data_IF_418089081693
#
_entry.id   IF_418089081693
#
_cell.length_a   1.000
_cell.length_b   1.000
_cell.length_c   1.000
_cell.angle_alpha   90.00
_cell.angle_beta   90.00
_cell.angle_gamma   90.00
#
_symmetry.space_group_name_H-M   'P 1'
#
loop_
_entity.id
_entity.type
_entity.pdbx_description
1 polymer ?
#
# COMPACT_ATOMS: atom_id res chain seq x y z
N UNK A 1 -11.07 -34.05 -41.12
CA UNK A 1 -12.22 -33.94 -39.76
C UNK A 1 -11.13 -34.27 -38.60
N UNK A 2 -11.24 -33.27 -37.75
CA UNK A 2 -12.19 -31.35 -37.63
C UNK A 2 -11.34 -31.36 -36.52
N UNK A 3 -10.48 -30.33 -36.34
CA UNK A 3 -9.85 -29.54 -35.17
C UNK A 3 -11.20 -29.23 -34.30
N UNK A 4 -10.93 -29.32 -33.06
CA UNK A 4 -12.10 -28.69 -31.96
C UNK A 4 -11.52 -27.59 -31.51
N UNK A 5 -11.69 -26.23 -31.41
CA UNK A 5 -11.75 -25.28 -30.78
C UNK A 5 -11.73 -25.28 -29.53
N UNK A 6 -11.49 -25.06 -28.11
CA UNK A 6 -11.62 -25.10 -26.76
C UNK A 6 -12.56 -23.96 -26.62
N UNK A 7 -13.62 -24.24 -26.54
CA UNK A 7 -15.12 -23.09 -26.14
C UNK A 7 -14.91 -22.23 -25.02
N UNK A 8 -14.24 -20.88 -24.92
CA UNK A 8 -14.53 -19.98 -23.22
C UNK A 8 -15.86 -19.59 -23.48
N UNK A 9 -16.57 -20.25 -22.57
CA UNK A 9 -17.86 -19.10 -22.18
C UNK A 9 -17.07 -18.90 -20.25
N UNK A 10 -17.23 -17.94 -19.62
CA UNK A 10 -17.17 -17.62 -18.56
C UNK A 10 -16.81 -18.82 -17.37
N UNK A 11 -15.51 -18.87 -17.16
CA UNK A 11 -14.67 -19.47 -16.19
C UNK A 11 -14.74 -20.93 -16.32
N UNK A 12 -15.01 -21.77 -17.17
CA UNK A 12 -14.60 -22.79 -17.53
C UNK A 12 -13.33 -23.20 -18.33
N UNK A 13 -12.25 -24.00 -17.91
CA UNK A 13 -11.66 -24.58 -19.06
C UNK A 13 -11.87 -26.22 -18.93
N UNK A 14 -12.55 -26.76 -19.50
CA UNK A 14 -12.90 -28.19 -19.91
C UNK A 14 -11.72 -28.68 -21.05
N UNK A 15 -10.88 -29.92 -20.37
CA UNK A 15 -9.77 -30.48 -21.11
C UNK A 15 -10.55 -32.28 -21.09
N UNK A 16 -10.76 -32.57 -22.18
CA UNK A 16 -10.80 -34.18 -21.89
C UNK A 16 -9.67 -35.11 -22.00
N UNK A 17 -9.20 -36.22 -21.36
CA UNK A 17 -8.30 -36.87 -20.91
C UNK A 17 -8.71 -38.02 -20.51
N UNK A 18 -8.57 -38.95 -21.34
CA UNK A 18 -9.07 -40.37 -21.48
C UNK A 18 -10.61 -40.67 -20.70
N UNK A 19 -11.43 -39.82 -21.23
CA UNK A 19 -13.09 -40.12 -21.25
C UNK A 19 -13.19 -40.01 -19.38
N UNK A 20 -12.39 -39.21 -18.83
CA UNK A 20 -12.63 -38.83 -17.02
C UNK A 20 -12.95 -37.25 -17.05
N UNK A 21 -13.56 -36.43 -17.43
CA UNK A 21 -14.23 -35.11 -17.25
C UNK A 21 -13.53 -34.57 -15.75
N UNK A 22 -12.26 -33.81 -15.75
CA UNK A 22 -12.20 -33.38 -14.51
C UNK A 22 -12.14 -31.96 -14.28
N UNK A 23 -13.02 -31.19 -13.79
CA UNK A 23 -13.49 -30.19 -13.25
C UNK A 23 -11.93 -29.44 -12.59
N UNK A 24 -11.33 -28.92 -13.14
CA UNK A 24 -9.92 -27.88 -12.54
C UNK A 24 -11.12 -26.77 -12.25
N UNK A 25 -11.71 -26.80 -11.26
CA UNK A 25 -11.72 -25.06 -10.68
C UNK A 25 -10.73 -25.03 -10.38
N UNK A 26 -10.07 -23.73 -10.74
CA UNK A 26 -8.88 -23.31 -11.12
C UNK A 26 -9.38 -21.85 -10.25
N UNK A 27 -9.55 -22.24 -9.07
CA UNK A 27 -9.98 -21.28 -8.33
C UNK A 27 -8.95 -19.93 -8.14
N UNK A 28 -9.36 -19.23 -8.50
CA UNK A 28 -8.10 -18.06 -9.00
C UNK A 28 -8.10 -17.19 -7.22
N UNK A 29 -7.06 -18.10 -6.68
CA UNK A 29 -7.11 -17.20 -5.30
C UNK A 29 -6.76 -15.63 -5.18
N UNK A 30 -7.61 -14.86 -5.19
CA UNK A 30 -6.89 -13.47 -5.11
C UNK A 30 -6.53 -13.42 -3.24
N UNK A 31 -5.20 -12.90 -3.58
CA UNK A 31 -4.60 -12.55 -2.50
C UNK A 31 -4.70 -10.71 -2.27
N UNK A 32 -3.91 -10.55 -0.83
CA UNK A 32 -3.86 -8.61 -1.16
C UNK A 32 -3.47 -9.12 0.39
N UNK A 33 -2.54 -7.02 0.28
CA UNK A 33 -2.01 -6.35 1.72
C UNK A 33 -2.92 -5.56 2.48
N UNK A 34 -3.23 -5.58 3.57
CA UNK A 34 -3.74 -4.30 4.34
C UNK A 34 -2.83 -3.80 4.87
N UNK A 35 -2.40 -2.58 4.21
CA UNK A 35 -1.32 -1.59 5.13
C UNK A 35 -2.15 -0.66 5.75
N UNK A 36 -1.46 0.12 6.66
CA UNK A 36 -2.23 1.69 7.34
C UNK A 36 -0.75 2.30 7.77
N UNK A 37 -1.02 3.61 7.66
CA UNK A 37 0.05 4.58 8.13
C UNK A 37 -0.27 5.11 9.76
N UNK A 38 0.88 4.82 10.21
CA UNK A 38 0.86 4.48 11.78
C UNK A 38 2.03 5.33 12.59
N UNK A 39 1.96 5.44 14.03
CA UNK A 39 2.83 6.25 14.47
C UNK A 39 2.95 7.63 14.55
N UNK A 40 1.76 8.11 13.78
CA UNK A 40 1.45 9.82 13.58
C UNK A 40 1.40 10.57 14.98
N UNK A 41 1.42 9.97 15.97
CA UNK A 41 1.29 10.81 16.75
C UNK A 41 2.56 11.66 17.02
N UNK A 42 2.79 12.85 17.94
CA UNK A 42 3.78 13.43 18.67
C UNK A 42 3.66 14.40 19.70
N UNK A 43 4.59 14.02 20.52
CA UNK A 43 4.63 14.88 21.51
C UNK A 43 3.55 14.17 22.77
N UNK A 44 2.97 15.33 22.87
CA UNK A 44 1.60 15.55 23.80
C UNK A 44 0.61 15.02 22.89
N UNK A 45 0.64 15.39 21.64
CA UNK A 45 -0.48 15.10 20.12
C UNK A 45 -0.93 13.58 19.82
N UNK A 46 -1.92 13.34 20.45
CA UNK A 46 -2.26 11.70 20.00
C UNK A 46 -3.18 12.13 18.43
N UNK A 47 -2.83 10.99 17.68
CA UNK A 47 -3.26 10.73 16.21
C UNK A 47 -3.45 9.40 16.06
N UNK A 48 -4.82 9.69 15.44
CA UNK A 48 -5.42 7.67 14.99
C UNK A 48 -5.38 7.12 15.96
N UNK A 49 -5.83 5.56 15.63
CA UNK A 49 -6.48 4.96 16.86
C UNK A 49 -4.98 3.38 16.51
N UNK A 50 -4.00 3.66 16.70
CA UNK A 50 -3.23 2.74 16.54
C UNK A 50 -3.24 1.48 17.01
N UNK A 51 -3.35 1.37 18.22
CA UNK A 51 -4.12 -0.18 19.00
C UNK A 51 -5.21 -0.69 18.66
N UNK A 52 -5.66 -0.29 17.53
CA UNK A 52 -7.27 -1.08 17.16
C UNK A 52 -7.50 -1.34 15.57
N UNK A 53 -6.32 -0.30 14.84
CA UNK A 53 -6.66 -0.76 13.61
C UNK A 53 -5.57 -1.87 13.47
N UNK A 54 -4.84 -2.08 14.35
CA UNK A 54 -4.03 -3.11 13.85
C UNK A 54 -3.92 -4.45 13.66
N UNK A 55 -5.21 -4.57 14.41
CA UNK A 55 -6.08 -5.98 15.05
C UNK A 55 -6.25 -6.23 13.68
N UNK A 56 -6.43 -5.71 12.06
CA UNK A 56 -7.40 -5.36 10.90
C UNK A 56 -6.58 -5.55 10.08
N UNK A 57 -5.26 -5.77 10.05
CA UNK A 57 -3.85 -5.24 9.04
C UNK A 57 -2.70 -6.07 8.90
N UNK A 58 -2.10 -6.39 7.86
CA UNK A 58 -0.75 -7.38 7.85
C UNK A 58 0.29 -6.42 7.71
N UNK A 59 0.64 -5.22 7.32
CA UNK A 59 1.75 -3.95 7.10
C UNK A 59 1.27 -2.91 8.40
N UNK A 60 2.72 -2.48 8.53
CA UNK A 60 2.13 -0.72 9.29
C UNK A 60 3.56 0.01 8.55
N UNK A 61 2.90 1.40 7.98
CA UNK A 61 3.85 2.09 7.87
C UNK A 61 3.88 2.97 9.09
N UNK A 62 5.36 3.24 9.56
CA UNK A 62 5.47 3.90 10.87
C UNK A 62 6.09 5.20 10.05
N UNK A 63 5.37 6.35 10.53
CA UNK A 63 5.99 7.78 10.51
C UNK A 63 7.41 8.05 11.05
N UNK A 64 8.58 8.65 10.73
CA UNK A 64 9.98 9.10 10.72
C UNK A 64 10.41 9.46 11.36
N UNK A 65 9.67 10.37 12.33
CA UNK A 65 10.21 12.18 12.43
C UNK A 65 10.13 13.38 11.94
N UNK A 66 10.22 12.64 10.53
CA UNK A 66 9.71 14.34 9.75
C UNK A 66 8.71 14.83 9.68
N UNK A 67 7.17 14.24 9.08
CA UNK A 67 5.63 14.47 9.19
C UNK A 67 4.85 14.33 10.61
N UNK A 68 5.54 13.52 10.77
CA UNK A 68 4.72 13.39 12.34
C UNK A 68 5.75 12.42 13.12
N UNK A 69 5.43 11.58 13.94
CA UNK A 69 6.48 10.74 14.96
C UNK A 69 7.54 11.34 14.98
N UNK A 70 7.92 10.85 16.97
CA UNK A 70 9.09 11.19 17.88
C UNK A 70 9.79 9.99 17.93
N UNK A 71 10.75 9.74 19.01
CA UNK A 71 11.17 8.96 19.37
C UNK A 71 10.35 7.76 19.95
N UNK A 72 9.41 8.20 21.05
CA UNK A 72 8.98 7.59 21.77
C UNK A 72 7.64 6.67 21.22
N UNK A 73 7.12 7.48 20.47
CA UNK A 73 6.30 7.08 19.70
C UNK A 73 6.57 6.06 18.19
N UNK A 74 7.64 6.03 17.81
CA UNK A 74 8.18 5.09 16.75
C UNK A 74 9.10 3.83 17.72
N UNK A 75 9.44 4.11 19.07
CA UNK A 75 9.63 2.32 19.79
C UNK A 75 8.61 2.36 20.07
N UNK A 76 7.24 3.00 20.53
CA UNK A 76 5.80 2.17 21.20
C UNK A 76 5.14 1.44 19.97
N UNK A 77 5.17 2.26 19.02
CA UNK A 77 4.35 1.70 17.38
C UNK A 77 5.32 0.32 17.15
N UNK A 78 6.71 0.44 17.32
CA UNK A 78 6.65 -0.74 16.65
C UNK A 78 6.96 -2.11 17.47
N UNK A 79 7.41 -1.80 18.96
CA UNK A 79 6.88 -2.61 20.23
C UNK A 79 5.30 -3.27 19.78
N UNK A 80 4.44 -2.50 19.63
CA UNK A 80 2.91 -2.54 19.68
C UNK A 80 2.54 -3.89 18.01
N UNK A 81 3.34 -3.24 17.34
CA UNK A 81 3.86 -4.47 15.39
C UNK A 81 3.73 -5.61 15.98
N UNK A 82 5.02 -5.66 16.89
CA UNK A 82 5.95 -6.89 17.28
C UNK A 82 5.02 -7.90 18.09
N UNK A 83 3.99 -7.41 19.10
CA UNK A 83 3.09 -8.00 19.82
C UNK A 83 1.86 -8.27 18.97
N UNK A 84 1.45 -8.03 17.86
CA UNK A 84 0.53 -8.51 17.20
C UNK A 84 0.86 -9.27 15.69
N UNK A 85 2.07 -9.08 15.66
CA UNK A 85 2.74 -9.73 14.02
C UNK A 85 2.45 -9.40 12.95
N UNK A 86 2.44 -8.05 13.05
CA UNK A 86 2.52 -6.92 11.95
C UNK A 86 3.56 -6.65 11.24
N UNK A 87 3.85 -6.58 9.97
CA UNK A 87 4.93 -6.77 9.51
C UNK A 87 5.21 -4.64 8.96
N UNK A 88 6.45 -4.44 9.63
CA UNK A 88 7.18 -3.43 9.66
C UNK A 88 7.93 -2.51 8.65
N UNK A 89 6.97 -1.23 7.92
CA UNK A 89 7.70 -0.61 6.71
C UNK A 89 7.92 0.93 7.54
N UNK A 90 9.00 1.30 6.53
CA UNK A 90 8.92 2.96 7.40
C UNK A 90 8.11 3.92 6.32
N UNK A 91 7.86 5.21 7.12
CA UNK A 91 7.17 6.22 6.80
C UNK A 91 7.74 7.20 6.04
N UNK A 92 8.43 7.78 5.17
CA UNK A 92 9.08 9.09 5.41
C UNK A 92 8.62 9.81 4.67
N UNK A 93 8.41 11.26 4.88
CA UNK A 93 7.79 11.83 4.61
C UNK A 93 8.81 12.98 3.86
N UNK A 94 8.44 14.69 3.69
CA UNK A 94 8.76 15.68 3.70
C UNK A 94 8.93 16.62 5.39
N UNK A 95 10.16 16.98 5.20
CA UNK A 95 10.40 17.99 6.90
C UNK A 95 9.58 18.95 6.76
N UNK A 96 8.18 18.92 6.93
CA UNK A 96 6.96 19.83 7.23
C UNK A 96 6.01 19.02 7.75
N UNK A 97 6.73 18.94 9.45
CA UNK A 97 5.72 18.51 10.44
C UNK A 97 4.44 19.35 10.50
N UNK A 98 5.16 20.59 10.69
CA UNK A 98 3.18 21.73 10.43
C UNK A 98 2.00 21.41 9.57
N UNK A 99 2.83 20.99 8.38
CA UNK A 99 1.96 20.86 7.38
C UNK A 99 1.54 19.40 7.48
N UNK A 100 2.21 18.30 8.01
CA UNK A 100 1.88 17.03 8.18
C UNK A 100 2.38 16.70 6.78
N UNK A 101 3.74 17.13 6.41
CA UNK A 101 4.38 16.18 5.37
C UNK A 101 3.11 16.06 3.73
N UNK A 102 1.99 16.99 4.41
CA UNK A 102 1.16 16.72 3.12
C UNK A 102 1.59 18.29 2.26
N UNK A 103 2.61 18.96 2.34
CA UNK A 103 2.66 20.11 0.87
C UNK A 103 3.91 19.45 0.64
N UNK A 104 4.05 20.27 -0.95
CA UNK A 104 4.94 19.81 -1.91
C UNK A 104 6.22 20.82 -1.16
N UNK A 105 7.47 20.46 -1.34
CA UNK A 105 9.01 20.68 -1.24
C UNK A 105 9.73 20.60 -2.06
N UNK A 106 10.30 21.85 -2.50
CA UNK A 106 11.07 21.70 -3.71
C UNK A 106 12.58 21.30 -3.36
N UNK A 107 12.63 20.07 -3.28
CA UNK A 107 14.21 19.84 -2.70
C UNK A 107 14.84 19.35 -3.56
N UNK A 108 16.53 19.26 -4.08
CA UNK A 108 16.51 18.79 -4.84
C UNK A 108 16.90 16.94 -4.52
N UNK A 109 17.03 16.39 -5.34
CA UNK A 109 16.64 14.63 -5.63
C UNK A 109 18.06 14.51 -4.55
N UNK A 110 19.33 14.89 -4.37
CA UNK A 110 20.07 14.17 -3.38
C UNK A 110 19.55 14.23 -1.60
N UNK A 111 18.80 15.49 -1.91
CA UNK A 111 18.35 16.07 -0.15
C UNK A 111 16.88 15.39 0.28
N UNK A 112 16.16 14.61 -1.05
CA UNK A 112 15.25 13.55 -1.18
C UNK A 112 15.78 12.59 -0.57
N UNK A 113 16.59 12.09 -1.54
CA UNK A 113 17.15 10.44 -1.18
C UNK A 113 17.79 10.59 0.41
N UNK A 114 18.79 11.60 0.72
CA UNK A 114 19.36 11.68 1.73
C UNK A 114 18.28 11.46 2.96
N UNK A 115 17.31 12.31 2.68
CA UNK A 115 15.72 12.50 3.92
C UNK A 115 14.93 10.96 4.21
N UNK A 116 15.28 10.37 3.25
CA UNK A 116 14.72 9.05 3.20
C UNK A 116 15.58 8.20 3.98
N UNK A 117 16.46 8.13 3.54
CA UNK A 117 18.21 7.70 4.29
C UNK A 117 18.14 7.56 5.50
N UNK A 118 17.74 9.04 6.06
CA UNK A 118 17.91 9.35 7.35
C UNK A 118 16.65 9.10 8.47
N UNK A 119 15.61 8.61 7.81
CA UNK A 119 14.52 8.51 8.20
C UNK A 119 14.39 7.20 8.38
N UNK A 120 14.32 6.02 7.42
CA UNK A 120 14.50 4.53 7.31
C UNK A 120 15.55 4.39 8.39
N UNK A 121 16.78 4.86 8.27
CA UNK A 121 17.61 4.50 9.58
C UNK A 121 17.35 4.79 11.02
N UNK A 122 16.49 6.22 11.15
CA UNK A 122 16.31 6.21 12.78
C UNK A 122 14.96 5.14 12.65
N UNK A 123 14.31 4.77 11.82
CA UNK A 123 13.20 3.78 12.36
C UNK A 123 13.89 2.42 12.56
N UNK A 124 14.89 2.26 11.42
CA UNK A 124 15.89 1.07 11.84
C UNK A 124 16.76 0.92 13.07
N UNK A 125 16.88 1.30 13.83
CA UNK A 125 17.46 1.66 15.34
C UNK A 125 16.63 0.98 16.31
N UNK A 126 15.12 1.16 16.47
CA UNK A 126 14.10 0.57 17.09
C UNK A 126 14.00 -0.15 16.53
N UNK A 127 13.65 -0.91 15.44
CA UNK A 127 13.36 -2.08 14.50
C UNK A 127 14.65 -3.14 15.00
N UNK A 128 15.92 -2.71 15.21
CA UNK A 128 17.29 -3.67 15.56
C UNK A 128 16.95 -3.57 17.14
N UNK A 129 16.57 -2.61 17.59
CA UNK A 129 16.19 -3.01 19.27
C UNK A 129 15.18 -4.42 20.04
N UNK A 130 14.10 -3.91 18.67
CA UNK A 130 12.91 -4.81 19.13
C UNK A 130 13.11 -6.35 18.86
N UNK A 131 14.15 -6.47 17.55
CA UNK A 131 14.94 -7.55 16.74
C UNK A 131 13.55 -7.69 15.43
N UNK A 132 12.89 -6.86 15.17
CA UNK A 132 12.46 -7.12 13.86
C UNK A 132 12.52 -6.65 12.84
N UNK A 133 11.91 -7.11 11.42
CA UNK A 133 13.11 -6.89 10.72
C UNK A 133 12.20 -5.60 9.43
N UNK A 134 12.54 -4.77 8.74
CA UNK A 134 12.18 -4.11 8.21
C UNK A 134 11.96 -4.34 6.29
N UNK A 135 10.50 -4.89 6.11
CA UNK A 135 9.40 -5.24 4.83
C UNK A 135 9.82 -4.41 4.14
N UNK A 136 9.19 -2.50 4.20
CA UNK A 136 8.72 -2.23 2.98
C UNK A 136 9.12 -0.74 3.30
N UNK A 137 9.31 0.29 2.24
CA UNK A 137 9.37 1.50 2.46
C UNK A 137 7.73 1.84 2.12
N UNK A 138 6.53 3.19 2.14
CA UNK A 138 5.97 3.75 1.71
C UNK A 138 6.53 5.42 2.00
N UNK A 139 6.23 6.19 1.17
CA UNK A 139 6.44 7.67 1.14
C UNK A 139 5.46 7.99 1.82
N UNK A 140 5.04 9.04 2.77
CA UNK A 140 3.72 10.03 3.21
C UNK A 140 3.81 10.83 2.39
N UNK A 141 2.66 10.98 2.48
CA UNK A 141 1.84 12.66 1.74
C UNK A 141 2.32 13.11 0.62
N UNK A 142 2.69 13.87 0.51
CA UNK A 142 3.28 15.18 -0.71
C UNK A 142 4.18 14.00 -1.34
N UNK A 143 5.44 13.56 -0.57
CA UNK A 143 6.25 12.87 -1.16
C UNK A 143 5.63 11.90 -2.25
N UNK A 144 4.98 10.93 -1.41
CA UNK A 144 4.16 10.25 -1.97
C UNK A 144 4.10 10.51 -3.54
N UNK A 145 3.03 11.25 -3.54
CA UNK A 145 2.64 12.39 -4.95
C UNK A 145 3.57 12.44 -5.93
N UNK A 146 4.66 13.16 -5.66
CA UNK A 146 5.65 13.60 -5.90
C UNK A 146 6.61 12.08 -6.81
N UNK A 147 6.84 11.21 -6.24
CA UNK A 147 7.29 10.03 -6.70
C UNK A 147 6.40 9.05 -7.79
N UNK A 148 4.89 9.74 -7.35
CA UNK A 148 4.03 8.67 -8.94
C UNK A 148 4.50 9.48 -10.06
N UNK A 149 4.82 10.87 -9.66
CA UNK A 149 4.87 11.66 -11.40
C UNK A 149 6.25 11.21 -11.47
N UNK A 150 7.42 10.59 -10.62
CA UNK A 150 8.76 10.76 -10.74
C UNK A 150 9.59 9.48 -10.64
N UNK A 151 9.29 8.48 -12.01
CA UNK A 151 9.96 7.27 -11.86
C UNK A 151 11.66 7.42 -11.38
N UNK A 152 12.41 8.02 -12.17
CA UNK A 152 13.56 8.13 -11.98
C UNK A 152 14.12 8.68 -10.54
N UNK A 153 12.84 9.27 -9.85
CA UNK A 153 13.41 9.73 -8.61
C UNK A 153 13.18 8.61 -7.85
N UNK A 154 12.24 7.79 -8.08
CA UNK A 154 11.36 6.57 -7.22
C UNK A 154 12.58 5.29 -7.45
N UNK A 155 12.97 5.31 -8.40
CA UNK A 155 13.94 4.14 -8.72
C UNK A 155 15.14 4.59 -8.16
N UNK A 156 16.09 5.90 -7.81
CA UNK A 156 17.12 6.51 -7.04
C UNK A 156 16.83 6.60 -5.57
N UNK A 157 15.97 6.57 -5.07
CA UNK A 157 15.35 6.44 -3.59
C UNK A 157 14.99 4.75 -3.03
N UNK A 158 14.95 3.87 -4.02
CA UNK A 158 14.56 2.37 -4.24
C UNK A 158 16.24 1.49 -3.84
N UNK A 159 16.77 2.31 -4.86
CA UNK A 159 18.21 1.58 -5.49
C UNK A 159 19.02 2.24 -4.25
N UNK A 160 18.91 3.68 -3.61
CA UNK A 160 19.78 3.92 -2.40
C UNK A 160 19.57 2.90 -1.30
N UNK A 161 18.12 3.00 -1.12
CA UNK A 161 17.81 1.60 0.04
C UNK A 161 18.12 0.70 0.21
N UNK A 162 17.81 -0.16 -0.88
CA UNK A 162 18.34 -1.60 -1.06
C UNK A 162 20.36 -1.51 -1.11
N UNK A 163 20.74 -0.91 -1.20
CA UNK A 163 22.45 -0.27 -0.95
C UNK A 163 22.15 -0.26 0.67
N UNK A 164 21.20 0.28 1.24
CA UNK A 164 21.92 0.81 2.74
C UNK A 164 21.06 -0.20 3.51
N UNK A 165 20.14 -0.76 3.65
CA UNK A 165 19.25 -1.46 4.39
C UNK A 165 18.60 -2.85 3.88
N UNK A 166 19.06 -3.62 2.39
CA UNK A 166 19.06 -4.66 2.18
C UNK A 166 17.75 -4.77 1.22
N UNK A 167 17.64 -6.35 1.13
CA UNK A 167 16.26 -6.73 0.41
C UNK A 167 14.57 -5.97 1.08
N UNK A 168 14.28 -4.61 0.62
CA UNK A 168 12.93 -3.52 0.69
C UNK A 168 12.52 -3.71 -0.13
N UNK A 169 10.87 -3.87 -0.06
CA UNK A 169 9.75 -3.70 -0.86
C UNK A 169 9.20 -1.86 -1.09
N UNK A 170 9.34 -1.60 -1.96
CA UNK A 170 8.96 0.03 -2.44
C UNK A 170 7.56 -0.24 -2.90
N UNK A 171 6.46 0.77 -1.85
CA UNK A 171 5.40 1.17 -1.99
C UNK A 171 4.80 1.92 -3.00
N UNK A 172 4.67 2.15 -4.05
CA UNK A 172 3.86 2.87 -4.85
C UNK A 172 3.11 2.82 -5.59
N UNK A 173 1.84 3.83 -6.25
CA UNK A 173 0.29 3.75 -6.45
C UNK A 173 0.40 2.92 -7.79
N UNK A 174 -0.79 2.21 -7.91
CA UNK A 174 -0.49 1.09 -8.77
C UNK A 174 -1.80 1.34 -9.89
N UNK A 175 -1.05 1.98 -10.39
CA UNK A 175 -2.13 2.67 -11.71
C UNK A 175 -1.29 2.23 -13.07
N UNK A 176 -1.67 2.13 -14.33
CA UNK A 176 -1.25 2.43 -15.88
C UNK A 176 -0.48 2.70 -15.94
N UNK A 177 0.37 4.06 -15.18
CA UNK A 177 1.50 4.36 -15.66
C UNK A 177 2.29 4.14 -14.62
N UNK A 178 2.54 2.74 -13.78
CA UNK A 178 3.61 2.50 -12.85
C UNK A 178 4.22 1.26 -13.74
N UNK A 179 3.50 0.80 -14.75
CA UNK A 179 3.96 -0.11 -15.93
C UNK A 179 5.51 0.21 -15.91
N UNK A 180 5.82 1.30 -16.77
CA UNK A 180 7.28 1.62 -16.76
C UNK A 180 7.71 1.29 -15.72
N UNK A 181 7.65 1.90 -14.53
CA UNK A 181 8.08 2.06 -13.28
C UNK A 181 8.42 0.15 -13.11
N UNK A 182 8.06 -0.72 -13.25
CA UNK A 182 7.44 -2.22 -13.09
C UNK A 182 8.63 -2.54 -14.08
N UNK A 183 8.57 -2.28 -14.82
CA UNK A 183 10.01 -2.42 -15.82
C UNK A 183 11.15 -2.22 -15.50
N UNK A 184 11.39 -0.81 -15.08
CA UNK A 184 12.71 -0.43 -15.09
C UNK A 184 13.16 -1.13 -13.54
N UNK A 185 12.47 -1.27 -12.65
CA UNK A 185 12.67 -1.91 -11.20
C UNK A 185 12.91 -3.89 -11.64
N UNK A 186 12.21 -4.10 -12.31
CA UNK A 186 12.81 -5.43 -12.43
C UNK A 186 13.94 -5.65 -12.95
N UNK A 187 14.65 -4.73 -13.93
CA UNK A 187 15.89 -4.88 -14.56
C UNK A 187 16.74 -4.59 -13.18
N UNK A 188 16.65 -3.42 -12.38
CA UNK A 188 17.60 -3.46 -11.33
C UNK A 188 17.57 -3.98 -10.04
N UNK A 189 16.34 -5.55 -9.88
CA UNK A 189 16.53 -6.20 -8.70
C UNK A 189 15.33 -5.22 -7.63
N UNK A 190 14.83 -4.18 -7.82
CA UNK A 190 14.04 -3.86 -7.04
C UNK A 190 12.63 -4.27 -7.20
N UNK A 191 12.16 -4.74 -6.00
CA UNK A 191 10.69 -5.14 -5.46
C UNK A 191 10.14 -3.50 -5.13
N UNK A 192 8.92 -3.83 -5.73
CA UNK A 192 7.63 -3.09 -6.11
C UNK A 192 6.41 -3.73 -5.38
N UNK A 193 5.56 -2.99 -4.06
CA UNK A 193 3.80 -3.43 -4.18
C UNK A 193 3.59 -2.11 -4.61
N UNK A 194 2.60 -2.74 -5.20
CA UNK A 194 1.38 -1.66 -6.19
C UNK A 194 0.13 -1.21 -5.44
N UNK A 195 0.25 -0.33 -4.74
CA UNK A 195 -0.96 0.42 -3.55
C UNK A 195 -2.17 0.41 -4.35
N UNK A 196 -3.44 0.72 -3.46
CA UNK A 196 -4.64 1.12 -4.34
C UNK A 196 -4.90 2.12 -2.92
N UNK A 197 -6.03 2.56 -2.66
CA UNK A 197 -6.57 3.91 -2.11
C UNK A 197 -8.38 3.41 -2.19
N UNK A 198 -9.15 2.83 -1.05
CA UNK A 198 -10.57 2.18 -1.15
C UNK A 198 -11.02 3.35 -0.52
N UNK A 199 -10.85 4.26 0.07
CA UNK A 199 -11.14 5.41 0.89
C UNK A 199 -11.05 6.89 -0.24
N UNK A 200 -10.03 6.55 -1.27
CA UNK A 200 -10.03 7.89 -2.23
C UNK A 200 -10.46 7.79 -3.67
N UNK A 201 -10.74 8.83 -3.75
CA UNK A 201 -11.52 9.21 -5.04
C UNK A 201 -10.46 9.42 -6.43
N UNK A 202 -10.38 8.96 -7.78
CA UNK A 202 -9.49 8.87 -8.17
C UNK A 202 -9.81 10.01 -9.40
N UNK A 203 -8.53 10.60 -10.40
CA UNK A 203 -8.33 11.27 -11.37
C UNK A 203 -9.17 10.18 -12.77
N UNK A 204 -9.65 10.94 -13.65
CA UNK A 204 -9.71 10.02 -14.94
C UNK A 204 -8.14 9.82 -16.00
N UNK A 205 -6.80 10.32 -15.19
CA UNK A 205 -5.70 9.71 -15.47
C UNK A 205 -5.29 9.17 -14.35
N UNK A 206 -5.83 8.14 -13.25
CA UNK A 206 -5.69 7.30 -12.41
C UNK A 206 -4.58 7.92 -10.72
N UNK A 207 -4.82 9.33 -10.80
CA UNK A 207 -3.65 9.94 -9.88
C UNK A 207 -4.78 10.06 -8.55
N UNK A 208 -4.66 10.06 -7.26
CA UNK A 208 -5.40 10.38 -6.05
C UNK A 208 -5.90 12.10 -6.40
N UNK A 209 -7.09 12.07 -6.15
CA UNK A 209 -7.88 13.65 -6.54
C UNK A 209 -7.38 14.02 -4.63
N UNK A 210 -6.64 15.10 -5.24
CA UNK A 210 -6.17 15.82 -4.14
C UNK A 210 -7.00 16.43 -3.02
N UNK A 211 -6.89 16.03 -1.66
CA UNK A 211 -7.59 16.56 -0.63
C UNK A 211 -8.22 17.33 -0.55
N UNK A 212 -8.05 18.13 -1.05
CA UNK A 212 -8.41 19.81 -0.72
C UNK A 212 -9.79 19.91 -1.40
N UNK A 213 -10.46 19.30 -2.60
CA UNK A 213 -11.21 19.28 -3.53
C UNK A 213 -12.12 18.40 -2.54
N UNK A 214 -13.50 18.82 -2.71
CA UNK A 214 -14.82 18.03 -2.52
C UNK A 214 -14.87 16.27 -3.01
N UNK A 215 -15.09 15.57 -2.19
CA UNK A 215 -15.51 14.15 -2.73
C UNK A 215 -13.92 13.50 -2.80
N UNK A 216 -13.01 13.97 -2.10
CA UNK A 216 -11.77 13.58 -2.17
C UNK A 216 -11.19 12.16 -1.80
N UNK A 217 -12.27 12.13 -0.43
CA UNK A 217 -12.18 11.22 0.80
C UNK A 217 -13.45 10.64 0.69
N UNK A 218 -13.79 9.16 0.56
CA UNK A 218 -14.98 8.15 0.42
C UNK A 218 -15.47 8.46 2.39
N UNK A 219 -16.42 8.30 2.57
CA UNK A 219 -16.60 8.60 4.13
C UNK A 219 -17.12 7.31 4.44
N UNK A 220 -18.16 6.74 3.44
CA UNK A 220 -19.13 5.42 4.15
C UNK A 220 -17.97 4.24 4.12
N UNK A 221 -17.98 3.32 5.29
CA UNK A 221 -17.18 2.13 5.26
C UNK A 221 -18.17 1.10 4.50
N UNK A 222 -19.04 0.73 4.36
CA UNK A 222 -20.05 0.00 3.61
C UNK A 222 -18.86 0.44 1.92
N UNK A 223 -19.18 1.29 1.68
CA UNK A 223 -19.08 1.95 0.31
C UNK A 223 -17.69 1.40 0.13
N UNK A 224 -16.61 1.97 1.15
CA UNK A 224 -14.96 1.64 1.26
C UNK A 224 -15.04 -0.09 1.02
N UNK A 225 -15.43 -0.81 2.07
CA UNK A 225 -15.22 -1.91 2.10
C UNK A 225 -15.53 -2.68 0.56
N UNK A 226 -16.43 -2.21 -0.20
CA UNK A 226 -16.76 -2.95 -1.47
C UNK A 226 -15.62 -2.37 -2.47
N UNK A 227 -15.41 -1.34 -2.26
CA UNK A 227 -14.49 -1.02 -2.91
C UNK A 227 -13.20 -1.44 -2.94
N UNK A 228 -12.49 -1.64 -1.93
CA UNK A 228 -11.78 -2.66 -1.42
C UNK A 228 -11.38 -4.24 -2.12
N UNK A 229 -12.87 -4.31 -2.04
CA UNK A 229 -12.77 -6.33 -2.45
C UNK A 229 -12.83 -5.76 -4.44
N UNK A 230 -13.81 -4.92 -4.65
CA UNK A 230 -13.68 -4.80 -6.04
C UNK A 230 -12.35 -4.45 -6.85
N UNK A 231 -11.82 -3.58 -5.95
CA UNK A 231 -10.23 -3.30 -6.86
C UNK A 231 -9.56 -4.19 -6.92
N UNK A 232 -9.32 -4.99 -6.21
CA UNK A 232 -9.10 -6.64 -6.21
C UNK A 232 -9.32 -7.37 -7.29
N UNK A 233 -10.79 -8.13 -6.79
CA UNK A 233 -10.91 -8.75 -7.93
C UNK A 233 -11.09 -8.49 -9.41
N UNK A 234 -11.58 -7.03 -9.51
CA UNK A 234 -11.93 -6.60 -10.57
C UNK A 234 -10.32 -5.47 -11.54
N UNK A 235 -10.03 -5.61 -10.74
CA UNK A 235 -8.55 -4.87 -11.19
C UNK A 235 -8.37 -3.17 -11.55
N UNK A 236 -9.47 -2.65 -10.75
CA UNK A 236 -9.73 -1.33 -11.03
C UNK A 236 -10.52 -0.21 -10.38
N UNK A 237 -10.73 0.56 -10.47
CA UNK A 237 -12.39 1.32 -9.79
C UNK A 237 -13.05 2.38 -10.56
N UNK A 238 -13.67 3.03 -10.54
CA UNK A 238 -14.19 4.21 -11.12
C UNK A 238 -13.69 5.52 -10.86
N UNK A 239 -13.16 6.29 -11.81
CA UNK A 239 -13.34 8.06 -11.03
C UNK A 239 -14.09 8.59 -10.11
N UNK A 240 -13.50 9.82 -10.17
CA UNK A 240 -14.80 10.68 -9.92
C UNK A 240 -15.80 11.20 -10.96
N UNK A 241 -15.49 10.72 -12.16
CA UNK A 241 -16.04 10.98 -13.23
C UNK A 241 -16.91 9.70 -13.87
N UNK A 242 -16.69 8.43 -13.12
CA UNK A 242 -17.55 7.07 -13.66
C UNK A 242 -16.44 6.97 -14.68
N UNK A 243 -15.47 7.46 -14.59
CA UNK A 243 -14.40 6.37 -15.86
C UNK A 243 -13.98 5.25 -15.26
N UNK A 244 -14.21 4.28 -15.59
CA UNK A 244 -13.21 3.40 -15.57
C UNK A 244 -11.70 3.14 -15.16
N UNK A 245 -10.53 3.07 -14.12
CA UNK A 245 -9.60 3.02 -14.11
C UNK A 245 -8.83 2.01 -13.54
N UNK A 246 -7.74 1.38 -14.73
CA UNK A 246 -7.70 -0.35 -13.62
C UNK A 246 -6.19 0.08 -13.28
N UNK A 247 -6.36 -0.54 -12.55
CA UNK A 247 -5.41 -1.40 -11.19
C UNK A 247 -4.39 -2.34 -10.87
N UNK A 248 -3.85 -2.43 -10.62
CA UNK A 248 -3.05 -3.37 -10.42
C UNK A 248 -2.59 -3.50 -8.62
N UNK A 249 -3.06 -4.42 -8.01
CA UNK A 249 -3.28 -4.21 -6.46
C UNK A 249 -2.63 -5.14 -6.05
N UNK A 250 -1.82 -4.97 -5.08
CA UNK A 250 -0.79 -5.77 -4.12
C UNK A 250 -1.34 -5.62 -2.47
N UNK A 251 -1.43 -4.23 -2.35
CA UNK A 251 -2.07 -3.69 -1.07
C UNK A 251 -2.90 -2.79 -1.27
N UNK A 252 -3.78 -3.05 0.02
CA UNK A 252 -4.57 -1.79 -0.15
C UNK A 252 -4.54 -1.27 1.65
N UNK A 253 -4.42 0.35 0.81
CA UNK A 253 -4.31 0.76 2.27
C UNK A 253 -5.33 1.65 2.59
N UNK A 254 -5.34 1.84 3.89
CA UNK A 254 -6.33 2.36 5.37
C UNK A 254 -5.64 3.17 6.13
N UNK A 255 -6.19 4.52 6.00
CA UNK A 255 -5.94 5.88 6.49
C UNK A 255 -6.76 5.74 8.43
N UNK A 256 -5.76 5.42 9.38
CA UNK A 256 -6.06 5.58 10.86
C UNK A 256 -6.26 6.40 11.46
N UNK A 257 -6.72 7.35 10.73
CA UNK A 257 -6.80 9.29 11.23
C UNK A 257 -7.98 9.65 12.05
N UNK A 258 -9.02 8.88 11.89
CA UNK A 258 -10.25 8.98 12.67
C UNK A 258 -11.00 7.91 13.34
N UNK A 259 -12.01 8.16 14.75
CA UNK A 259 -12.65 6.84 14.78
C UNK A 259 -13.54 5.78 13.42
N UNK A 260 -13.95 6.84 12.58
CA UNK A 260 -14.57 6.51 11.16
C UNK A 260 -13.50 5.60 10.04
N UNK A 261 -12.32 5.66 10.17
CA UNK A 261 -11.39 5.10 9.61
C UNK A 261 -11.12 3.64 10.45
N UNK A 262 -11.79 2.92 12.37
CA UNK A 262 -11.42 2.29 12.37
C UNK A 262 -12.64 1.39 11.96
N UNK A 263 -14.17 1.71 11.92
CA UNK A 263 -15.42 0.93 11.01
C UNK A 263 -14.57 0.19 9.83
N UNK A 264 -14.11 1.53 8.94
CA UNK A 264 -13.59 0.77 7.85
C UNK A 264 -12.70 -0.17 7.61
N UNK A 265 -11.55 0.15 8.42
CA UNK A 265 -10.69 -0.80 8.99
C UNK A 265 -10.76 -2.40 9.19
N UNK A 266 -11.87 -2.23 10.02
CA UNK A 266 -12.68 -3.98 10.24
C UNK A 266 -13.50 -3.75 9.11
N UNK A 267 -14.09 -3.21 8.45
CA UNK A 267 -14.97 -3.85 7.29
C UNK A 267 -14.67 -3.81 6.21
N UNK A 268 -13.52 -3.31 6.14
CA UNK A 268 -12.84 -3.82 4.52
C UNK A 268 -11.88 -5.18 4.91
N UNK A 269 -11.12 -5.69 5.92
CA UNK A 269 -11.03 -6.91 6.74
C UNK A 269 -11.70 -8.02 6.33
N UNK A 270 -13.11 -7.76 7.58
CA UNK A 270 -13.80 -8.62 6.97
C UNK A 270 -14.94 -9.34 5.73
N UNK A 271 -15.20 -7.70 5.11
CA UNK A 271 -16.16 -7.81 3.48
C UNK A 271 -15.05 -8.84 2.34
N UNK A 272 -13.31 -8.19 2.72
CA UNK A 272 -12.52 -9.01 1.44
C UNK A 272 -12.36 -9.96 2.03
N UNK A 273 -12.15 -10.83 3.20
CA UNK A 273 -11.97 -11.87 3.36
C UNK A 273 -13.31 -12.64 3.24
N UNK A 274 -14.59 -12.42 3.76
CA UNK A 274 -15.81 -12.74 3.08
C UNK A 274 -16.18 -13.00 1.53
N UNK A 275 -15.37 -12.37 0.05
CA UNK A 275 -15.25 -12.36 -0.69
C UNK A 275 -14.67 -13.46 -1.57
N UNK A 276 -13.84 -14.05 -0.43
CA UNK A 276 -12.43 -15.28 -0.54
C UNK A 276 -11.18 -14.39 -1.17
N UNK A 277 -11.03 -13.73 -0.61
CA UNK A 277 -9.98 -13.00 -0.90
C UNK A 277 -8.77 -13.27 0.52
N UNK A 278 -7.84 -14.02 -0.19
CA UNK A 278 -6.72 -14.19 1.68
C UNK A 278 -5.61 -12.86 1.55
N UNK A 279 -5.74 -12.47 2.89
CA UNK A 279 -5.28 -11.32 3.39
C UNK A 279 -3.86 -12.06 4.20
N UNK A 280 -2.47 -11.22 3.73
CA UNK A 280 -1.73 -11.77 3.82
C UNK A 280 -0.28 -10.64 3.22
N UNK A 281 0.57 -10.67 4.60
CA UNK A 281 1.77 -9.46 4.45
C UNK A 281 2.46 -9.43 2.83
N UNK A 282 2.81 -8.42 2.80
CA UNK A 282 3.55 -7.87 1.44
C UNK A 282 4.74 -9.06 0.79
N UNK A 283 5.65 -9.33 1.80
CA UNK A 283 6.64 -10.27 1.56
C UNK A 283 6.16 -11.33 1.11
N UNK A 284 4.77 -11.73 1.06
CA UNK A 284 4.65 -13.33 0.52
C UNK A 284 3.72 -12.82 -0.96
N UNK A 285 3.34 -11.53 -1.02
CA UNK A 285 3.30 -10.60 -2.43
C UNK A 285 3.81 -10.56 -3.80
N UNK A 286 4.73 -10.33 -3.14
CA UNK A 286 6.06 -9.28 -4.20
C UNK A 286 7.32 -10.24 -3.78
#
# INVERSE_FOLDING_TARGET
>A
MGERHPYVSAGKIITIHKGRAFCYYDLMQYCVDINCDMGESFGMYRLGADEEVIKYITSSNIACGFHASDPDVMAKTVELCREHGVLIGAHPGYPDRPGFGRRFMDLTEKEIVNSVIYQVGALKGFLDLFGVPLQHVKAHGALYNHLVARNDLCVAIASALQRAFGDIIFLILGTKKTVKLKAVCKQERIRIALEAFPDRNYTDEGELLPRKLEGAVVKDPGTIAKRAAGMVKNHGVESINGKWIELAVDTLCIHGDNPASMEAAKMIHDYVSAEGIKIQPLHTIV
#
